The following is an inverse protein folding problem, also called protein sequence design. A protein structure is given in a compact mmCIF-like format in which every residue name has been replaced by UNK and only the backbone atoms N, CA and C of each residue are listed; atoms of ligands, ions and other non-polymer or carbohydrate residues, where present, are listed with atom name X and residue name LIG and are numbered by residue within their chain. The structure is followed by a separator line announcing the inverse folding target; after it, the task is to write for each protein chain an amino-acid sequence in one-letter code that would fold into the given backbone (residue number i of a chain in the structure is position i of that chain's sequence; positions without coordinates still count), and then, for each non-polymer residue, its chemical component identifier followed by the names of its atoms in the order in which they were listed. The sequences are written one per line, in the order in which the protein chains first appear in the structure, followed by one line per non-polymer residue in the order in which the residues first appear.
data_IF_137530569964
#
_entry.id   IF_137530569964
#
_cell.length_a   1.000
_cell.length_b   1.000
_cell.length_c   1.000
_cell.angle_alpha   90.00
_cell.angle_beta   90.00
_cell.angle_gamma   90.00
#
_symmetry.space_group_name_H-M   'P 1'
#
loop_
_entity.id
_entity.type
_entity.pdbx_description
1 polymer ?
#
# COMPACT_ATOMS: atom_id res chain seq x y z
N UNK A 1 3.43 -4.51 18.85
CA UNK A 1 2.42 -3.91 18.52
C UNK A 1 1.89 -3.14 17.46
N UNK A 2 0.55 -2.83 17.03
CA UNK A 2 0.61 -2.76 15.63
C UNK A 2 0.26 -1.16 14.89
N UNK A 3 0.36 -1.16 13.78
CA UNK A 3 1.15 -0.01 13.22
C UNK A 3 -0.35 0.64 13.12
N UNK A 4 -0.64 2.29 13.24
CA UNK A 4 -1.61 2.62 12.79
C UNK A 4 -1.51 2.89 10.74
N UNK A 5 -2.45 2.74 10.16
CA UNK A 5 -3.21 2.85 8.78
C UNK A 5 -3.44 4.25 8.78
N UNK A 6 -3.00 4.82 7.63
CA UNK A 6 -3.83 5.92 7.37
C UNK A 6 -3.55 5.99 5.62
N UNK A 7 -4.20 6.59 5.15
CA UNK A 7 -4.81 6.52 3.85
C UNK A 7 -4.74 7.88 3.07
N UNK A 8 -3.66 8.28 2.16
CA UNK A 8 -3.72 9.20 1.28
C UNK A 8 -4.95 9.82 0.60
N UNK A 9 -5.37 10.20 -0.06
CA UNK A 9 -6.81 10.87 -0.63
C UNK A 9 -6.50 10.12 -1.88
N UNK A 10 -5.26 9.72 -2.38
CA UNK A 10 -5.22 8.99 -3.88
C UNK A 10 -5.57 7.95 -3.58
N UNK A 11 -5.34 7.48 -2.62
CA UNK A 11 -6.42 5.94 -2.58
C UNK A 11 -7.55 5.50 -2.57
N UNK A 12 -8.56 6.75 -1.67
CA UNK A 12 -9.65 6.76 -2.35
C UNK A 12 -10.02 6.46 -4.20
N UNK A 13 -9.67 6.97 -4.91
CA UNK A 13 -9.85 7.01 -5.89
C UNK A 13 -9.20 6.41 -6.52
N UNK A 14 -8.07 6.08 -6.69
CA UNK A 14 -7.83 4.23 -6.53
C UNK A 14 -8.81 3.29 -6.32
N UNK A 15 -9.34 2.97 -5.36
CA UNK A 15 -10.32 2.35 -5.05
C UNK A 15 -11.16 2.23 -5.77
N UNK A 16 -12.17 2.92 -6.17
CA UNK A 16 -13.16 3.15 -6.93
C UNK A 16 -13.22 2.89 -8.23
N UNK A 17 -11.69 2.53 -8.94
CA UNK A 17 -11.27 1.90 -9.92
C UNK A 17 -11.28 0.55 -9.64
N UNK A 18 -10.95 -0.22 -9.14
CA UNK A 18 -10.64 -1.34 -8.35
C UNK A 18 -12.22 -2.16 -8.17
N UNK A 19 -12.35 -3.94 -8.91
CA UNK A 19 -13.56 -4.57 -8.21
C UNK A 19 -13.60 -4.50 -6.82
N UNK A 20 -14.74 -4.64 -6.71
CA UNK A 20 -15.07 -4.21 -4.96
C UNK A 20 -14.54 -5.40 -4.26
N UNK A 21 -14.80 -6.66 -4.94
CA UNK A 21 -13.75 -8.38 -3.84
C UNK A 21 -12.45 -7.67 -4.00
N UNK A 22 -11.81 -7.40 -4.74
CA UNK A 22 -10.78 -7.41 -5.06
C UNK A 22 -9.63 -6.24 -3.79
N UNK A 23 -11.05 -5.08 -3.74
CA UNK A 23 -10.65 -4.11 -2.85
C UNK A 23 -10.57 -4.35 -1.41
N UNK A 24 -11.62 -5.35 -1.42
CA UNK A 24 -11.62 -5.03 0.01
C UNK A 24 -10.64 -6.29 0.44
N UNK A 25 -10.22 -7.33 -0.55
CA UNK A 25 -8.83 -8.39 -0.13
C UNK A 25 -8.16 -7.48 0.35
N UNK A 26 -7.54 -6.24 -0.96
CA UNK A 26 -6.38 -5.47 -0.49
C UNK A 26 -6.42 -4.48 0.83
N UNK A 27 -7.66 -4.08 0.84
CA UNK A 27 -7.80 -3.61 2.20
C UNK A 27 -7.55 -4.32 3.68
N UNK A 28 -8.09 -5.60 3.28
CA UNK A 28 -7.97 -6.10 4.55
C UNK A 28 -6.27 -6.79 4.96
N UNK A 29 -5.29 -7.34 3.56
CA UNK A 29 -4.06 -7.43 3.59
C UNK A 29 -3.39 -6.46 4.22
N UNK A 30 -3.36 -5.01 3.53
CA UNK A 30 -3.22 -3.50 4.40
C UNK A 30 -3.51 -3.61 5.71
N UNK A 31 -4.65 -4.09 6.37
CA UNK A 31 -4.82 -3.82 7.98
C UNK A 31 -4.37 -4.75 8.67
N UNK A 32 -4.22 -6.02 7.98
CA UNK A 32 -3.67 -7.07 8.90
C UNK A 32 -2.52 -7.37 8.36
N UNK A 33 -1.75 -7.06 7.62
CA UNK A 33 -0.44 -7.57 7.32
C UNK A 33 0.28 -6.47 7.34
N UNK A 34 0.44 -5.02 7.08
CA UNK A 34 1.15 -4.12 7.02
C UNK A 34 1.46 -3.42 8.67
N UNK A 35 -0.18 -3.49 9.06
CA UNK A 35 -0.53 -2.78 10.41
C UNK A 35 0.55 -3.60 11.52
N UNK A 36 0.79 -5.38 11.51
CA UNK A 36 1.89 -5.65 12.01
C UNK A 36 3.31 -5.88 12.01
N UNK A 37 3.56 -5.93 10.65
CA UNK A 37 5.33 -5.47 10.08
C UNK A 37 5.44 -5.04 9.06
N UNK A 38 5.61 -3.37 8.60
CA UNK A 38 5.38 -3.10 7.45
C UNK A 38 6.79 -2.81 6.94
N UNK A 39 7.58 -3.58 7.39
CA UNK A 39 8.80 -3.92 6.79
C UNK A 39 8.91 -5.41 5.74
N UNK A 40 7.55 -5.78 5.71
CA UNK A 40 7.40 -7.17 4.58
C UNK A 40 7.22 -6.55 3.41
N UNK A 41 7.30 -5.51 3.03
CA UNK A 41 7.21 -5.08 1.74
C UNK A 41 8.21 -4.52 1.44
N UNK A 42 8.88 -4.51 0.16
CA UNK A 42 9.83 -4.61 -0.71
C UNK A 42 10.05 -2.86 -0.53
N UNK A 43 11.70 -2.31 -0.13
CA UNK A 43 12.00 -1.00 -0.38
C UNK A 43 12.42 -0.53 -1.47
N UNK A 44 12.01 0.66 -1.70
CA UNK A 44 12.39 0.76 -3.11
C UNK A 44 13.98 1.87 -3.17
N UNK A 45 14.23 2.17 -4.31
CA UNK A 45 15.28 2.64 -4.31
C UNK A 45 15.21 3.98 -5.61
N UNK A 46 16.83 4.45 -5.50
CA UNK A 46 16.40 5.80 -6.78
C UNK A 46 15.79 7.06 -6.10
N UNK A 47 15.04 7.44 -6.79
CA UNK A 47 13.73 8.34 -7.09
C UNK A 47 12.86 7.85 -5.86
N UNK A 48 12.35 6.61 -5.52
CA UNK A 48 11.50 6.46 -4.82
C UNK A 48 11.93 5.90 -3.39
N UNK A 49 13.23 6.24 -3.20
CA UNK A 49 13.84 5.67 -1.53
C UNK A 49 13.05 6.59 -0.61
N UNK A 50 12.94 5.76 0.31
CA UNK A 50 11.76 5.92 1.65
C UNK A 50 10.07 5.47 1.53
N UNK A 51 10.06 4.80 0.37
CA UNK A 51 8.69 4.56 0.38
C UNK A 51 9.05 2.81 -0.24
N UNK A 52 7.64 2.15 0.25
CA UNK A 52 7.64 0.62 0.16
C UNK A 52 6.89 0.27 -0.37
N UNK A 53 7.14 -0.82 -1.24
CA UNK A 53 5.43 -1.47 -2.28
C UNK A 53 5.41 -2.85 -1.68
N UNK A 54 4.21 -3.25 -1.45
CA UNK A 54 3.53 -5.15 -0.97
C UNK A 54 2.69 -5.31 -2.12
N UNK A 55 2.81 -6.25 -2.24
CA UNK A 55 2.23 -6.80 -3.80
C UNK A 55 0.86 -7.68 -3.32
N UNK A 56 -0.05 -7.91 -3.69
CA UNK A 56 -1.47 -8.23 -3.33
C UNK A 56 -2.28 -8.41 -5.13
N UNK A 57 -1.92 -9.83 -5.50
CA UNK A 57 -1.94 -10.37 -6.35
C UNK A 57 -1.19 -9.74 -7.67
N UNK A 58 -2.28 -8.96 -8.53
CA UNK A 58 -1.75 -8.24 -9.20
C UNK A 58 -1.40 -6.77 -9.21
N UNK A 59 -1.77 -6.89 -7.73
CA UNK A 59 -2.09 -4.89 -7.41
C UNK A 59 -0.61 -4.64 -6.45
N UNK A 60 -0.48 -3.75 -6.12
CA UNK A 60 0.58 -3.18 -5.64
C UNK A 60 0.60 -1.72 -4.55
N UNK A 61 0.48 -1.93 -3.19
CA UNK A 61 0.46 -0.60 -2.48
C UNK A 61 1.60 -0.91 -2.06
N UNK A 62 1.50 1.10 -2.44
CA UNK A 62 2.97 2.11 -2.20
C UNK A 62 2.65 2.48 -1.07
N UNK A 63 3.54 2.40 -0.14
CA UNK A 63 3.05 2.88 1.41
C UNK A 63 4.39 3.99 2.03
N UNK A 64 5.21 4.29 2.93
CA UNK A 64 5.91 4.86 3.48
C UNK A 64 4.93 4.55 5.15
N UNK A 65 6.90 4.60 6.26
CA UNK A 65 6.83 4.30 7.29
C UNK A 65 7.16 5.39 8.35
N UNK A 66 5.99 5.80 8.63
CA UNK A 66 5.69 7.47 9.54
C UNK A 66 6.18 7.18 11.28
N UNK A 67 6.83 6.67 11.35
CA UNK A 67 7.14 6.58 13.23
C UNK A 67 6.42 5.21 13.00
N UNK A 68 5.16 5.57 13.96
CA UNK A 68 3.93 4.26 14.51
C UNK A 68 2.85 4.48 13.15
N UNK A 69 2.95 4.85 12.38
CA UNK A 69 1.67 4.98 11.25
C UNK A 69 2.44 4.71 9.95
N UNK A 70 1.91 4.01 9.27
CA UNK A 70 1.73 3.34 7.83
C UNK A 70 0.80 4.04 7.39
N UNK A 71 1.69 4.90 6.16
CA UNK A 71 0.86 6.18 5.23
C UNK A 71 0.74 5.41 3.65
N UNK A 72 -0.38 4.85 3.43
CA UNK A 72 -0.70 4.23 2.24
C UNK A 72 -0.86 5.49 0.73
N UNK A 73 -0.11 5.20 -0.11
CA UNK A 73 0.29 6.59 -0.86
C UNK A 73 -0.92 6.31 -2.04
N UNK A 74 -0.48 4.91 -2.49
CA UNK A 74 -1.26 4.96 -3.99
C UNK A 74 -1.20 2.66 -3.79
N UNK A 75 -2.82 2.38 -4.42
CA UNK A 75 -2.61 1.09 -4.98
C UNK A 75 -2.71 0.75 -6.69
N UNK A 76 -1.85 0.26 -6.83
CA UNK A 76 -1.86 0.37 -8.59
C UNK A 76 -1.71 -0.92 -9.07
N UNK A 77 -2.16 -0.95 -10.29
CA UNK A 77 -2.07 -2.34 -10.74
C UNK A 77 -0.62 -2.39 -11.16
N UNK A 78 -0.48 -3.83 -11.51
CA UNK A 78 1.14 -3.83 -11.76
C UNK A 78 1.55 -3.27 -12.97
N UNK A 79 0.86 -2.85 -14.00
CA UNK A 79 1.40 -2.71 -15.10
C UNK A 79 1.15 -1.17 -15.02
N UNK A 80 1.43 -0.56 -14.02
CA UNK A 80 1.07 0.81 -13.85
C UNK A 80 2.25 1.52 -13.15
N UNK A 81 2.36 0.83 -12.31
CA UNK A 81 3.21 1.16 -10.82
C UNK A 81 4.51 2.23 -11.28
N UNK A 82 5.26 2.50 -11.29
CA UNK A 82 6.00 3.65 -11.62
C UNK A 82 6.14 4.36 -12.96
N UNK A 83 4.77 4.50 -13.30
CA UNK A 83 4.35 5.56 -14.30
C UNK A 83 4.21 6.71 -13.77
#
# INVERSE_FOLDING_TARGET
MAYRIDYKRSVFNDIKKIDRTVAKRIIHEIESELAKNPEIGEALTGQFKGLYKYRVGNWRVIYSILSDIVLILRIRHRSVVYQ
#
